data_IF_999085991049
#
_entry.id   IF_999085991049
#
_cell.length_a   1.000
_cell.length_b   1.000
_cell.length_c   1.000
_cell.angle_alpha   90.00
_cell.angle_beta   90.00
_cell.angle_gamma   90.00
#
_symmetry.space_group_name_H-M   'P 1'
#
loop_
_entity.id
_entity.type
_entity.pdbx_description
1 polymer ?
#
# COMPACT_ATOMS: atom_id res chain seq x y z
N UNK A 1 8.96 -3.08 31.96
CA UNK A 1 9.56 -3.60 30.88
C UNK A 1 7.85 -4.16 30.14
N UNK A 2 7.09 -3.77 29.18
CA UNK A 2 7.35 -2.83 28.25
C UNK A 2 6.23 -1.76 28.14
N UNK A 3 7.03 -0.76 27.72
CA UNK A 3 6.41 0.48 27.12
C UNK A 3 5.86 0.51 26.05
N UNK A 4 5.90 -0.75 25.00
CA UNK A 4 5.33 -0.51 23.87
C UNK A 4 4.63 -2.09 23.57
N UNK A 5 3.18 -1.44 23.20
CA UNK A 5 2.27 -2.56 22.72
C UNK A 5 2.11 -2.45 21.29
N UNK A 6 2.27 -4.00 20.23
CA UNK A 6 1.69 -3.26 19.37
C UNK A 6 0.40 -3.10 18.57
N UNK A 7 1.23 -1.87 17.29
CA UNK A 7 -0.14 -1.30 17.19
C UNK A 7 -0.71 -2.62 16.32
N UNK A 8 -2.39 -2.09 16.35
CA UNK A 8 -3.45 -2.98 15.70
C UNK A 8 -3.97 -2.40 14.76
N UNK A 9 -4.26 -2.27 13.56
CA UNK A 9 -5.08 -1.54 12.99
C UNK A 9 -6.54 -2.38 12.30
N UNK A 10 -7.36 -2.30 12.42
CA UNK A 10 -8.66 -2.89 12.06
C UNK A 10 -8.34 -3.10 10.40
N UNK A 11 -9.24 -4.25 9.83
CA UNK A 11 -9.41 -3.73 8.46
C UNK A 11 -10.87 -3.23 8.15
N UNK A 12 -10.69 -2.60 6.98
CA UNK A 12 -10.29 -2.51 5.67
C UNK A 12 -8.52 -2.19 5.95
N UNK A 13 -7.90 -2.08 5.51
CA UNK A 13 -7.00 -1.50 5.31
C UNK A 13 -6.36 -0.96 4.17
N UNK A 14 -5.90 0.03 4.26
CA UNK A 14 -5.89 0.95 3.18
C UNK A 14 -3.90 2.08 2.98
N UNK A 15 -3.44 1.03 2.04
CA UNK A 15 -2.12 1.70 1.88
C UNK A 15 -2.24 3.27 0.58
N UNK A 16 -1.59 4.32 0.80
CA UNK A 16 -0.88 5.15 -0.54
C UNK A 16 0.46 5.22 -0.40
N UNK A 17 0.70 5.20 -1.23
CA UNK A 17 1.95 5.60 -1.61
C UNK A 17 2.27 6.44 -2.65
N UNK A 18 3.19 7.39 -2.19
CA UNK A 18 3.89 8.38 -3.24
C UNK A 18 5.35 7.92 -3.64
N UNK A 19 5.24 7.94 -5.19
CA UNK A 19 6.60 7.41 -5.50
C UNK A 19 7.78 8.91 -5.95
N UNK A 20 8.91 8.86 -5.91
CA UNK A 20 9.73 10.14 -6.12
C UNK A 20 10.04 9.41 -7.71
N UNK A 21 9.40 8.67 -8.45
CA UNK A 21 9.76 8.47 -9.89
C UNK A 21 8.32 8.02 -10.37
N UNK A 22 7.58 9.18 -11.85
CA UNK A 22 5.69 8.80 -12.07
C UNK A 22 6.32 6.85 -12.68
N UNK A 23 7.49 6.45 -13.15
CA UNK A 23 7.72 5.44 -14.05
C UNK A 23 7.32 4.06 -12.89
N UNK A 24 7.80 4.38 -11.57
CA UNK A 24 7.43 3.40 -10.37
C UNK A 24 6.05 3.10 -10.34
N UNK A 25 5.04 4.55 -9.80
CA UNK A 25 4.12 4.38 -9.89
C UNK A 25 3.22 3.69 -11.15
N UNK A 26 3.80 3.70 -12.91
CA UNK A 26 2.79 2.95 -13.27
C UNK A 26 3.17 1.68 -13.76
N UNK A 27 4.62 1.02 -13.48
CA UNK A 27 5.16 -0.13 -13.52
C UNK A 27 4.04 -0.85 -12.48
N UNK A 28 3.37 -0.44 -10.60
CA UNK A 28 3.05 -0.80 -9.98
C UNK A 28 1.15 -0.54 -10.76
N UNK A 29 0.61 0.10 -10.98
CA UNK A 29 -0.79 0.38 -11.73
C UNK A 29 -0.78 -0.80 -12.74
N UNK A 30 0.19 -1.20 -13.06
CA UNK A 30 -0.20 -2.61 -14.14
C UNK A 30 -0.98 -3.90 -12.82
N UNK A 31 -0.69 -3.96 -11.90
CA UNK A 31 -1.23 -4.74 -10.61
C UNK A 31 -2.45 -5.19 -10.60
N UNK A 32 -3.22 -6.01 -10.90
CA UNK A 32 -4.52 -6.57 -10.74
C UNK A 32 -4.72 -6.15 -8.84
N UNK A 33 -5.70 -4.96 -8.49
CA UNK A 33 -6.05 -4.31 -7.07
C UNK A 33 -5.55 -3.30 -6.64
N UNK A 34 -4.54 -2.72 -7.87
CA UNK A 34 -3.38 -0.90 -7.45
C UNK A 34 -4.50 0.08 -8.65
N UNK A 35 -5.08 0.86 -7.56
CA UNK A 35 -5.13 1.43 -8.27
C UNK A 35 -4.37 3.21 -8.15
N UNK A 36 -3.88 3.85 -9.85
CA UNK A 36 -3.41 5.39 -9.69
C UNK A 36 -4.15 6.04 -9.45
N UNK A 37 -3.45 6.59 -8.33
CA UNK A 37 -4.88 7.97 -7.84
C UNK A 37 -3.98 9.54 -8.19
N UNK A 38 -2.91 9.98 -9.15
CA UNK A 38 -2.43 10.54 -9.66
C UNK A 38 -0.61 9.87 -10.55
N UNK A 39 -0.31 10.84 -10.86
CA UNK A 39 1.23 10.73 -11.79
C UNK A 39 2.14 9.89 -11.24
N UNK A 40 2.71 9.83 -9.66
CA UNK A 40 3.69 9.29 -8.49
C UNK A 40 2.80 8.69 -7.47
N UNK A 41 1.34 8.80 -7.73
CA UNK A 41 0.52 7.98 -6.75
C UNK A 41 -0.05 6.69 -6.69
N UNK A 42 -0.19 6.05 -5.77
CA UNK A 42 -0.72 5.06 -5.78
C UNK A 42 -1.79 4.72 -4.73
N UNK A 43 -3.12 3.68 -4.83
CA UNK A 43 -3.58 3.77 -3.79
C UNK A 43 -4.28 2.09 -3.73
N UNK A 44 -4.04 1.14 -2.86
CA UNK A 44 -4.71 -0.40 -2.12
C UNK A 44 -5.64 -0.24 -1.62
N UNK A 45 -6.47 -1.32 -1.33
CA UNK A 45 -7.06 -1.48 -0.39
C UNK A 45 -7.07 -3.37 -0.41
N UNK A 46 -7.38 -3.75 1.00
CA UNK A 46 -7.75 -5.29 1.43
C UNK A 46 -7.87 -5.45 2.91
N UNK A 47 -8.53 -6.66 3.00
CA UNK A 47 -9.21 -6.91 4.25
C UNK A 47 -7.49 -7.49 5.39
N UNK A 48 -6.66 -8.22 4.02
CA UNK A 48 -5.57 -8.97 4.43
C UNK A 48 -4.39 -7.71 4.42
N UNK A 49 -3.58 -7.62 5.37
CA UNK A 49 -2.29 -6.48 5.73
C UNK A 49 -1.13 -7.14 5.01
N UNK A 50 -1.34 -8.28 4.71
CA UNK A 50 0.15 -9.07 4.22
C UNK A 50 -0.25 -8.56 2.08
N UNK A 51 -1.49 -8.91 2.06
CA UNK A 51 -2.40 -8.53 0.60
C UNK A 51 -1.77 -7.02 0.57
N UNK A 52 -2.59 -6.13 1.08
CA UNK A 52 -2.09 -4.63 0.95
C UNK A 52 -0.63 -4.05 1.11
N UNK A 53 -0.08 -5.07 1.48
CA UNK A 53 1.47 -4.67 1.84
C UNK A 53 2.15 -5.37 0.36
N UNK A 54 2.23 -6.29 -0.05
CA UNK A 54 2.47 -6.93 -1.11
C UNK A 54 1.79 -6.27 -2.21
N UNK A 55 1.00 -6.04 -2.48
CA UNK A 55 0.52 -4.88 -3.67
C UNK A 55 0.67 -3.76 -4.07
N UNK A 56 1.03 -3.20 -2.82
CA UNK A 56 2.04 -1.54 -2.48
C UNK A 56 3.39 -1.96 -2.74
N UNK A 57 3.66 -3.04 -3.18
CA UNK A 57 5.04 -3.13 -3.56
C UNK A 57 6.24 -3.03 -1.86
N UNK A 58 5.81 -2.92 -0.75
CA UNK A 58 7.03 -3.36 0.78
C UNK A 58 6.65 -4.55 1.02
N UNK A 59 6.55 -5.62 0.64
CA UNK A 59 6.95 -6.90 0.43
C UNK A 59 7.10 -7.81 -0.71
#
# INVERSE_FOLDING_TARGET
MSKFKPLRVEPPYEVVVEYLLAESAEVRAKVKGVEKVDERTIKVRSDDIIEVLTLAGMC
#
